data_IF_599155715522
#
_entry.id   IF_599155715522
#
_cell.length_a   1.000
_cell.length_b   1.000
_cell.length_c   1.000
_cell.angle_alpha   90.00
_cell.angle_beta   90.00
_cell.angle_gamma   90.00
#
_symmetry.space_group_name_H-M   'P 1'
#
loop_
_entity.id
_entity.type
_entity.pdbx_description
1 polymer ?
#
# COMPACT_ATOMS: atom_id res chain seq x y z
N UNK A 1 4.59 -29.13 5.98
CA UNK A 1 4.34 -28.02 5.00
C UNK A 1 4.00 -26.83 5.73
N UNK A 2 5.19 -25.77 6.59
CA UNK A 2 4.42 -25.07 6.99
C UNK A 2 4.28 -23.22 6.43
N UNK A 3 3.23 -22.71 6.93
CA UNK A 3 3.08 -21.33 6.17
C UNK A 3 4.15 -20.43 6.19
N UNK A 4 4.56 -19.70 5.50
CA UNK A 4 5.64 -18.65 5.34
C UNK A 4 5.15 -17.38 5.34
N UNK A 5 5.46 -16.23 6.51
CA UNK A 5 5.29 -15.17 6.55
C UNK A 5 5.36 -14.22 4.98
N UNK A 6 4.83 -12.86 4.85
CA UNK A 6 4.90 -12.39 3.53
C UNK A 6 6.54 -11.38 4.31
N UNK A 7 7.64 -11.31 2.88
CA UNK A 7 8.84 -11.07 3.84
C UNK A 7 8.73 -10.08 3.66
N UNK A 8 7.69 -8.75 2.79
CA UNK A 8 7.72 -7.22 3.08
C UNK A 8 7.18 -7.29 4.22
N UNK A 9 6.29 -7.84 4.78
CA UNK A 9 5.23 -7.19 5.81
C UNK A 9 6.04 -7.39 7.34
N UNK A 10 6.88 -8.06 7.45
CA UNK A 10 7.67 -8.75 8.79
C UNK A 10 8.61 -7.63 8.63
N UNK A 11 9.19 -6.95 7.25
CA UNK A 11 10.28 -5.77 7.64
C UNK A 11 9.91 -4.71 7.50
N UNK A 12 8.98 -4.25 7.72
CA UNK A 12 8.34 -2.94 7.74
C UNK A 12 8.43 -2.04 9.06
N UNK A 13 9.39 -1.17 8.98
CA UNK A 13 9.96 0.11 10.06
C UNK A 13 11.18 -1.19 10.66
N UNK A 14 11.73 -1.72 9.93
CA UNK A 14 13.52 -2.50 10.14
C UNK A 14 13.45 -1.75 9.22
N UNK A 15 13.60 -2.25 7.62
CA UNK A 15 14.55 -2.50 6.75
C UNK A 15 13.68 -2.11 5.40
N UNK A 16 12.28 -1.68 5.16
CA UNK A 16 11.28 -1.29 4.76
C UNK A 16 10.08 -0.21 5.35
N UNK A 17 10.09 0.69 4.18
CA UNK A 17 9.03 1.56 4.82
C UNK A 17 7.79 1.75 4.36
N UNK A 18 6.62 2.37 4.81
CA UNK A 18 5.48 2.42 4.34
C UNK A 18 5.32 2.92 2.56
N UNK A 19 4.82 2.02 2.00
CA UNK A 19 4.31 2.64 0.69
C UNK A 19 3.44 3.64 0.63
N UNK A 20 2.40 3.73 1.86
CA UNK A 20 1.69 5.03 2.03
C UNK A 20 2.38 5.87 3.49
N UNK A 21 2.69 7.25 3.43
CA UNK A 21 2.71 7.68 4.35
C UNK A 21 2.42 9.19 4.55
N UNK A 22 0.56 8.85 5.43
CA UNK A 22 -0.04 9.89 5.86
C UNK A 22 -0.64 9.65 7.39
N UNK A 23 -1.18 10.59 8.39
CA UNK A 23 -1.89 10.35 9.22
C UNK A 23 -3.22 10.62 9.19
N UNK A 24 -4.59 10.38 9.66
CA UNK A 24 -5.68 10.68 9.57
C UNK A 24 -6.11 10.70 10.99
N UNK A 25 -7.54 11.57 11.43
CA UNK A 25 -7.95 10.97 12.45
C UNK A 25 -8.77 9.68 12.43
N UNK A 26 -9.76 8.72 13.49
CA UNK A 26 -10.49 7.49 13.22
C UNK A 26 -11.02 7.60 12.79
N UNK A 27 -12.35 9.05 12.28
CA UNK A 27 -13.20 9.22 11.78
C UNK A 27 -12.63 9.02 10.13
N UNK A 28 -12.05 9.69 10.06
CA UNK A 28 -11.48 9.99 8.35
C UNK A 28 -10.37 8.77 7.94
N UNK A 29 -10.00 8.10 8.73
CA UNK A 29 -9.14 6.95 8.28
C UNK A 29 -9.22 6.12 7.12
N UNK A 30 -10.71 5.59 6.91
CA UNK A 30 -11.54 4.52 6.05
C UNK A 30 -11.45 5.09 4.99
N UNK A 31 -11.82 6.44 4.81
CA UNK A 31 -12.46 6.99 3.90
C UNK A 31 -11.25 7.68 2.60
N UNK A 32 -9.85 7.81 3.68
CA UNK A 32 -8.88 8.14 3.48
C UNK A 32 -8.06 6.99 2.65
N UNK A 33 -8.64 5.86 3.38
CA UNK A 33 -7.86 4.26 2.97
C UNK A 33 -8.23 4.10 1.61
N UNK A 34 -9.50 3.98 1.72
CA UNK A 34 -10.09 3.67 0.36
C UNK A 34 -10.00 4.70 -1.04
N UNK A 35 -9.61 6.21 -0.50
CA UNK A 35 -9.23 6.94 -1.98
C UNK A 35 -7.71 6.47 -2.30
N UNK A 36 -7.10 6.01 -1.56
CA UNK A 36 -5.75 5.51 -1.64
C UNK A 36 -5.80 4.04 -2.38
N UNK A 37 -6.47 3.45 -2.21
CA UNK A 37 -6.73 2.15 -2.69
C UNK A 37 -6.99 2.38 -4.48
N UNK A 38 -8.48 3.44 -4.65
CA UNK A 38 -8.73 3.58 -5.89
C UNK A 38 -7.77 4.52 -6.49
N UNK A 39 -7.22 5.06 -5.92
CA UNK A 39 -5.92 5.74 -6.67
C UNK A 39 -4.87 5.07 -7.56
N UNK A 40 -4.60 4.06 -6.36
CA UNK A 40 -3.47 3.38 -6.84
C UNK A 40 -3.66 2.47 -8.08
N UNK A 41 -4.97 1.88 -7.86
CA UNK A 41 -5.70 0.85 -8.88
C UNK A 41 -6.18 1.05 -10.50
N UNK A 42 -6.62 2.94 -10.03
CA UNK A 42 -6.59 3.64 -11.15
C UNK A 42 -4.98 4.23 -11.93
N UNK A 43 -4.03 3.80 -11.16
CA UNK A 43 -2.82 4.26 -12.14
C UNK A 43 -2.37 3.79 -12.35
N UNK A 44 -1.97 2.21 -12.03
CA UNK A 44 -1.83 0.95 -12.16
C UNK A 44 -2.56 0.35 -13.50
N UNK A 45 -4.21 0.74 -13.53
CA UNK A 45 -4.72 0.60 -15.04
C UNK A 45 -3.85 1.56 -16.07
N UNK A 46 -3.72 2.82 -15.76
CA UNK A 46 -3.28 3.74 -16.63
C UNK A 46 -1.96 3.59 -16.92
N UNK A 47 -1.08 3.24 -16.32
CA UNK A 47 0.11 3.05 -16.77
C UNK A 47 1.04 1.62 -16.82
N UNK A 48 0.08 0.75 -17.22
CA UNK A 48 0.38 -0.68 -17.58
C UNK A 48 1.43 -0.79 -18.17
N UNK A 49 1.34 0.13 -19.62
CA UNK A 49 2.54 0.03 -20.57
C UNK A 49 3.61 0.78 -20.16
N UNK A 50 3.62 1.80 -18.72
CA UNK A 50 5.00 2.49 -18.24
C UNK A 50 5.90 1.34 -17.29
N UNK A 51 5.48 0.34 -17.32
CA UNK A 51 6.27 -0.59 -16.40
C UNK A 51 6.44 0.27 -14.83
N UNK A 52 5.40 0.56 -14.37
CA UNK A 52 5.65 1.14 -13.31
C UNK A 52 6.09 -0.11 -11.95
N UNK A 53 6.85 -0.21 -10.91
CA UNK A 53 6.59 -0.73 -9.89
C UNK A 53 7.10 -0.17 -8.65
#
# INVERSE_FOLDING_TARGET
MGQKVHPIGIRLGISKDWNSTWYAERADYADMLNTDLAVRAYLQKRLQQAAVS
#
